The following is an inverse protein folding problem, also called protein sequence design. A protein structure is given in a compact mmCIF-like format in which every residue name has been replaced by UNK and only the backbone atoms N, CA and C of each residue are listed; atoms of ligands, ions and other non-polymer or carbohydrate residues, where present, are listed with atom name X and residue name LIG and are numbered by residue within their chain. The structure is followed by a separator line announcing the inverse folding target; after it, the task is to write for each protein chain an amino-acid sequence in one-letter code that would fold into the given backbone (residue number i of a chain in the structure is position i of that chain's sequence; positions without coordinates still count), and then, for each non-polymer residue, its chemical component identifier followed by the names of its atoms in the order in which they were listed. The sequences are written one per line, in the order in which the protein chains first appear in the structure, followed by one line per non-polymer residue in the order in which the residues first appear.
data_IF_494038634060
#
_entry.id   IF_494038634060
#
_cell.length_a   1.000
_cell.length_b   1.000
_cell.length_c   1.000
_cell.angle_alpha   90.00
_cell.angle_beta   90.00
_cell.angle_gamma   90.00
#
_symmetry.space_group_name_H-M   'P 1'
#
loop_
_entity.id
_entity.type
_entity.pdbx_description
1 polymer ?
#
# COMPACT_ATOMS: atom_id res chain seq x y z
N UNK A 1 -6.33 -36.07 -11.35
CA UNK A 1 -7.15 -34.54 -10.60
C UNK A 1 -7.44 -34.58 -9.42
N UNK A 2 -6.28 -33.93 -8.50
CA UNK A 2 -6.90 -34.21 -7.04
C UNK A 2 -8.39 -33.11 -6.54
N UNK A 3 -8.92 -34.36 -5.83
CA UNK A 3 -10.80 -33.79 -5.73
C UNK A 3 -10.69 -33.12 -4.63
N UNK A 4 -9.69 -31.29 -4.66
CA UNK A 4 -9.51 -30.59 -4.08
C UNK A 4 -11.02 -30.03 -3.85
N UNK A 5 -11.73 -30.02 -2.66
CA UNK A 5 -13.22 -29.62 -1.76
C UNK A 5 -13.04 -28.23 -2.23
N UNK A 6 -13.86 -27.56 -3.55
CA UNK A 6 -14.07 -26.05 -3.05
C UNK A 6 -14.08 -25.85 -1.97
N UNK A 7 -13.93 -24.42 -1.58
CA UNK A 7 -14.24 -23.65 -0.44
C UNK A 7 -14.80 -22.17 -0.90
N UNK A 8 -16.29 -22.26 -0.25
CA UNK A 8 -17.26 -21.15 0.28
C UNK A 8 -17.29 -19.82 1.17
N UNK A 9 -17.07 -20.65 2.19
CA UNK A 9 -17.01 -20.15 3.44
C UNK A 9 -16.05 -18.42 3.40
N UNK A 10 -17.17 -17.33 4.38
CA UNK A 10 -16.56 -16.14 4.62
C UNK A 10 -14.68 -16.32 4.74
N UNK A 11 -14.58 -17.01 6.26
CA UNK A 11 -13.20 -17.64 6.02
C UNK A 11 -12.20 -17.36 4.73
N UNK A 12 -12.39 -18.69 3.81
CA UNK A 12 -11.43 -19.13 2.53
C UNK A 12 -11.69 -17.67 2.20
N UNK A 13 -13.22 -17.40 1.71
CA UNK A 13 -12.97 -15.79 1.09
C UNK A 13 -12.01 -14.44 1.52
N UNK A 14 -12.20 -14.78 2.78
CA UNK A 14 -10.99 -13.99 3.79
C UNK A 14 -9.43 -13.71 2.98
N UNK A 15 -8.90 -15.23 3.42
CA UNK A 15 -7.64 -15.47 2.84
C UNK A 15 -7.36 -14.93 1.63
N UNK A 16 -7.98 -14.67 0.70
CA UNK A 16 -8.04 -14.65 -0.49
C UNK A 16 -7.93 -12.97 -0.62
N UNK A 17 -9.12 -12.69 -0.12
CA UNK A 17 -8.64 -10.96 0.49
C UNK A 17 -7.75 -10.44 0.76
N UNK A 18 -7.00 -11.23 1.79
CA UNK A 18 -5.85 -10.79 2.40
C UNK A 18 -5.17 -10.87 1.70
N UNK A 19 -4.74 -11.71 0.74
CA UNK A 19 -3.56 -11.76 -0.35
C UNK A 19 -3.76 -10.62 -1.13
N UNK A 20 -5.14 -9.69 -1.49
CA UNK A 20 -4.71 -8.91 -2.37
C UNK A 20 -4.61 -7.47 -1.15
N UNK A 21 -4.84 -7.62 -0.27
CA UNK A 21 -4.46 -6.57 0.51
C UNK A 21 -2.89 -6.77 0.81
N UNK A 22 -2.34 -8.07 0.63
CA UNK A 22 -0.60 -7.99 1.19
C UNK A 22 -0.03 -7.79 -0.28
N UNK A 23 -0.65 -7.70 -1.28
CA UNK A 23 -0.08 -7.43 -2.46
C UNK A 23 0.16 -5.41 -2.68
N UNK A 24 -1.28 -5.27 -2.28
CA UNK A 24 -1.39 -3.65 -2.62
C UNK A 24 -1.14 -2.91 -1.65
N UNK A 25 -0.89 -3.71 -0.23
CA UNK A 25 -0.04 -2.77 0.94
C UNK A 25 1.84 -2.25 1.05
N UNK A 26 1.82 -2.34 -0.36
CA UNK A 26 3.19 -1.99 -0.39
C UNK A 26 3.98 -0.92 -0.27
N UNK A 27 4.88 -0.73 -0.38
CA UNK A 27 5.77 0.94 -0.07
C UNK A 27 4.90 1.63 0.15
N UNK A 28 3.92 1.89 -0.87
CA UNK A 28 3.27 3.12 -1.65
C UNK A 28 1.97 3.63 -0.36
N UNK A 29 1.32 2.37 0.05
CA UNK A 29 0.00 2.87 1.23
C UNK A 29 0.55 2.67 2.19
N UNK A 30 1.31 1.75 2.33
CA UNK A 30 1.79 1.83 4.21
C UNK A 30 2.68 2.79 4.52
N UNK A 31 3.31 3.55 3.84
CA UNK A 31 4.23 4.47 3.88
C UNK A 31 3.04 5.85 4.17
N UNK A 32 2.03 5.97 3.03
CA UNK A 32 1.21 7.22 3.01
C UNK A 32 1.31 7.52 1.80
N UNK A 33 2.79 7.37 1.16
CA UNK A 33 2.97 8.36 0.10
C UNK A 33 2.07 8.30 -0.86
N UNK A 34 1.38 7.32 -1.44
CA UNK A 34 0.41 6.72 -2.53
C UNK A 34 -1.32 7.48 -2.68
N UNK A 35 -1.02 7.35 -0.89
CA UNK A 35 -2.17 8.12 -0.48
C UNK A 35 -2.32 9.75 -0.56
N UNK A 36 -1.42 9.93 -0.56
CA UNK A 36 -1.26 11.36 -0.32
C UNK A 36 -1.42 11.69 -2.06
N UNK A 37 -0.53 11.21 -2.77
CA UNK A 37 0.21 11.62 -4.41
C UNK A 37 -1.31 11.27 -5.28
N UNK A 38 -1.77 10.23 -5.12
CA UNK A 38 -3.44 9.71 -5.50
C UNK A 38 -4.85 10.58 -5.03
N UNK A 39 -4.64 11.14 -3.63
CA UNK A 39 -6.05 11.21 -3.21
C UNK A 39 -5.98 12.83 -2.69
N UNK A 40 -5.09 12.82 -1.64
CA UNK A 40 -5.21 13.87 -0.52
C UNK A 40 -4.71 14.91 -1.11
N UNK A 41 -3.53 15.08 -2.07
CA UNK A 41 -3.51 16.12 -3.28
C UNK A 41 -4.54 17.21 -3.48
N UNK A 42 -5.75 16.45 -3.60
CA UNK A 42 -6.71 16.91 -4.33
C UNK A 42 -8.22 16.95 -3.51
N UNK A 43 -7.55 17.28 -2.30
CA UNK A 43 -8.56 17.54 -1.08
C UNK A 43 -9.66 16.92 -0.59
N UNK A 44 -10.38 16.84 -0.41
CA UNK A 44 -11.95 15.85 0.53
C UNK A 44 -12.11 15.01 -0.38
N UNK A 45 -11.97 14.76 -1.60
CA UNK A 45 -12.19 13.43 -2.51
C UNK A 45 -11.36 12.36 -2.27
N UNK A 46 -10.16 12.29 -1.36
CA UNK A 46 -9.27 11.62 -0.67
C UNK A 46 -10.16 10.46 0.32
N UNK A 47 -11.30 11.01 0.56
CA UNK A 47 -12.00 9.65 1.46
C UNK A 47 -13.43 9.44 0.69
N UNK A 48 -13.41 9.53 -0.78
CA UNK A 48 -14.35 8.95 -1.20
C UNK A 48 -13.48 8.11 -2.22
N UNK A 49 -12.53 8.99 -3.30
CA UNK A 49 -11.98 8.36 -4.52
C UNK A 49 -11.29 6.81 -4.38
N UNK A 50 -10.52 6.80 -2.82
CA UNK A 50 -10.06 5.69 -2.66
C UNK A 50 -10.94 4.62 -2.78
N UNK A 51 -12.39 4.59 -2.40
CA UNK A 51 -14.02 3.25 -2.45
C UNK A 51 -13.99 3.26 -4.00
N UNK A 52 -13.98 4.72 -4.94
CA UNK A 52 -14.26 4.18 -6.29
C UNK A 52 -13.43 3.67 -7.01
N UNK A 53 -12.15 3.75 -6.58
CA UNK A 53 -10.97 3.07 -7.14
C UNK A 53 -10.74 1.55 -7.18
N UNK A 54 -10.81 1.00 -5.83
CA UNK A 54 -10.96 0.07 -5.20
C UNK A 54 -11.98 -0.79 -5.37
N UNK A 55 -13.34 -0.15 -6.17
CA UNK A 55 -14.77 -0.85 -6.29
C UNK A 55 -14.07 -0.83 -7.72
N UNK A 56 -13.82 -0.28 -8.52
CA UNK A 56 -13.69 -0.65 -10.21
C UNK A 56 -12.83 -2.02 -10.00
N UNK A 57 -11.75 -1.71 -9.18
CA UNK A 57 -10.63 -3.05 -8.99
C UNK A 57 -11.01 -4.31 -8.94
N UNK A 58 -12.33 -4.02 -7.92
CA UNK A 58 -12.81 -5.42 -7.69
C UNK A 58 -14.10 -5.97 -8.40
N UNK A 59 -14.27 -4.98 -8.99
CA UNK A 59 -15.30 -5.93 -10.63
C UNK A 59 -13.86 -6.33 -11.44
N UNK A 60 -12.84 -5.73 -11.66
CA UNK A 60 -11.89 -6.55 -12.34
C UNK A 60 -11.47 -7.98 -11.90
N UNK A 61 -11.24 -7.59 -10.77
CA UNK A 61 -11.16 -8.98 -9.74
C UNK A 61 -11.82 -10.36 -9.92
N UNK A 62 -13.13 -9.73 -9.62
CA UNK A 62 -14.21 -10.24 -9.93
C UNK A 62 -14.12 -11.36 -11.14
N UNK A 63 -14.28 -10.22 -12.30
CA UNK A 63 -14.47 -11.08 -13.67
C UNK A 63 -13.25 -11.71 -14.19
N UNK A 64 -11.67 -11.33 -13.61
CA UNK A 64 -11.09 -11.67 -13.88
C UNK A 64 -10.50 -13.92 -13.15
N UNK A 65 -10.80 -13.67 -11.58
CA UNK A 65 -10.82 -14.98 -10.95
C UNK A 65 -11.95 -15.25 -11.90
N UNK A 66 -13.07 -14.88 -12.17
CA UNK A 66 -14.52 -15.86 -12.84
C UNK A 66 -14.07 -16.44 -13.90
N UNK A 67 -13.19 -15.90 -14.98
CA UNK A 67 -13.16 -16.15 -15.99
C UNK A 67 -12.03 -16.94 -15.87
N UNK A 68 -10.97 -17.27 -15.16
CA UNK A 68 -9.95 -18.12 -15.06
C UNK A 68 -11.02 -19.70 -14.82
N UNK A 69 -11.81 -19.28 -13.81
CA UNK A 69 -12.46 -20.85 -13.35
C UNK A 69 -13.40 -21.25 -13.98
N UNK A 70 -13.66 -20.58 -14.95
CA UNK A 70 -14.71 -20.84 -15.84
C UNK A 70 -14.05 -21.61 -17.29
N UNK A 71 -12.39 -20.96 -17.32
CA UNK A 71 -12.08 -21.75 -18.46
C UNK A 71 -11.43 -23.11 -17.85
N UNK A 72 -11.30 -23.09 -16.72
CA UNK A 72 -10.21 -24.30 -16.06
C UNK A 72 -8.67 -23.83 -15.73
N UNK A 73 -8.59 -22.45 -16.04
CA UNK A 73 -7.21 -21.75 -15.62
C UNK A 73 -6.86 -21.98 -14.56
N UNK A 74 -5.83 -22.13 -13.95
CA UNK A 74 -5.13 -22.13 -12.46
C UNK A 74 -3.92 -21.36 -12.21
N UNK A 75 -3.84 -20.81 -13.82
CA UNK A 75 -2.56 -19.10 -13.76
C UNK A 75 -3.14 -18.72 -14.36
N UNK A 76 -2.53 -16.93 -14.17
CA UNK A 76 -2.88 -15.88 -14.52
C UNK A 76 -2.05 -16.10 -16.34
N UNK A 77 -1.04 -16.86 -16.69
CA UNK A 77 -0.51 -16.61 -18.13
C UNK A 77 -1.62 -16.98 -19.18
N UNK A 78 -2.34 -18.61 -18.96
CA UNK A 78 -3.30 -19.05 -19.62
C UNK A 78 -4.27 -18.56 -19.85
N UNK A 79 -4.80 -17.44 -18.41
CA UNK A 79 -6.28 -16.37 -18.23
C UNK A 79 -5.99 -15.52 -19.28
N UNK A 80 -4.18 -14.55 -19.14
CA UNK A 80 -4.03 -13.27 -20.11
C UNK A 80 -4.17 -13.85 -21.52
N UNK A 81 -3.57 -14.76 -21.89
CA UNK A 81 -3.69 -15.56 -23.20
C UNK A 81 -4.54 -15.60 -24.10
N UNK A 82 -5.66 -16.16 -23.25
CA UNK A 82 -6.91 -16.86 -23.85
C UNK A 82 -7.68 -15.11 -23.84
N UNK A 83 -7.50 -13.64 -23.07
CA UNK A 83 -8.03 -12.74 -23.76
C UNK A 83 -7.94 -11.99 -24.46
N UNK A 84 -6.95 -12.17 -25.77
CA UNK A 84 -6.11 -11.68 -26.20
C UNK A 84 -6.83 -12.42 -27.92
N UNK A 85 -7.29 -11.84 -28.78
CA UNK A 85 -7.40 -12.41 -29.85
C UNK A 85 -6.09 -12.85 -30.92
N UNK A 86 -5.03 -12.48 -30.42
CA UNK A 86 -3.89 -13.40 -30.75
C UNK A 86 -2.69 -13.24 -29.73
N UNK A 87 -2.32 -15.02 -29.65
CA UNK A 87 -1.46 -15.45 -28.47
C UNK A 87 -0.18 -13.98 -28.33
N UNK A 88 0.71 -13.42 -29.40
CA UNK A 88 1.55 -13.07 -29.37
C UNK A 88 1.30 -11.38 -28.85
N UNK A 89 0.20 -11.03 -28.59
CA UNK A 89 -0.54 -9.87 -28.02
C UNK A 89 -0.25 -9.55 -26.51
N UNK A 90 -0.22 -11.19 -25.89
CA UNK A 90 0.33 -11.40 -24.88
C UNK A 90 1.20 -10.77 -24.00
N UNK A 91 2.54 -10.17 -25.13
CA UNK A 91 3.88 -9.35 -25.36
C UNK A 91 3.42 -8.37 -24.07
N UNK A 92 2.89 -7.40 -24.83
CA UNK A 92 2.37 -6.18 -24.15
C UNK A 92 2.23 -6.00 -23.13
N UNK A 93 1.60 -7.54 -22.22
CA UNK A 93 0.81 -7.17 -20.60
C UNK A 93 1.99 -7.53 -20.47
N UNK A 94 2.99 -8.61 -20.55
CA UNK A 94 3.97 -9.20 -20.09
C UNK A 94 5.05 -7.56 -19.63
N UNK A 95 5.06 -6.94 -20.53
CA UNK A 95 6.40 -6.11 -20.49
C UNK A 95 5.88 -5.34 -19.50
N UNK A 96 4.50 -4.55 -19.91
CA UNK A 96 3.87 -3.65 -18.78
C UNK A 96 3.79 -4.25 -17.49
N UNK A 97 3.38 -5.56 -17.07
CA UNK A 97 3.72 -6.38 -15.73
C UNK A 97 4.90 -6.33 -15.44
N UNK A 98 5.75 -6.73 -16.16
CA UNK A 98 7.46 -6.78 -15.53
C UNK A 98 7.94 -5.07 -15.15
N UNK A 99 7.50 -3.90 -15.79
CA UNK A 99 7.87 -2.72 -15.56
C UNK A 99 7.36 -2.32 -13.96
N UNK A 100 6.04 -2.70 -14.19
CA UNK A 100 5.31 -2.21 -13.00
C UNK A 100 5.95 -3.18 -11.89
N UNK A 101 6.44 -4.52 -11.99
CA UNK A 101 6.44 -5.08 -10.68
C UNK A 101 8.24 -4.67 -10.16
N UNK A 102 8.76 -4.69 -11.50
CA UNK A 102 10.17 -3.60 -11.04
C UNK A 102 10.01 -2.29 -10.20
N UNK A 103 9.42 -1.69 -10.63
CA UNK A 103 9.05 -0.57 -9.85
C UNK A 103 8.65 -0.36 -8.61
N UNK A 104 7.62 -1.14 -8.44
CA UNK A 104 7.03 -1.74 -7.21
C UNK A 104 7.92 -2.31 -6.26
N UNK A 105 9.05 -3.09 -6.87
CA UNK A 105 10.29 -3.87 -5.84
C UNK A 105 10.97 -2.85 -5.78
N UNK A 106 11.38 -1.84 -6.49
CA UNK A 106 12.47 -0.89 -5.91
C UNK A 106 11.97 0.33 -5.25
N UNK A 107 10.42 0.23 -5.34
CA UNK A 107 9.88 1.21 -3.54
C UNK A 107 10.00 0.40 -2.72
N UNK A 108 9.75 -0.48 -2.47
CA UNK A 108 9.48 -1.51 -1.38
C UNK A 108 11.66 -1.67 -1.00
N UNK A 109 12.29 -1.56 -1.79
CA UNK A 109 13.66 -1.70 -1.07
C UNK A 109 14.08 -0.32 -0.50
N UNK A 110 13.59 0.41 -1.54
CA UNK A 110 14.00 1.91 -0.67
C UNK A 110 13.42 1.94 0.22
N UNK A 111 12.04 1.88 0.76
CA UNK A 111 10.56 2.35 1.56
C UNK A 111 12.09 1.83 3.28
N UNK A 112 12.14 0.00 2.79
CA UNK A 112 12.51 -0.78 3.78
C UNK A 112 14.09 -0.24 4.07
N UNK A 113 14.96 -0.10 3.18
CA UNK A 113 16.27 0.67 3.02
C UNK A 113 16.33 2.05 3.94
N UNK A 114 15.29 2.69 3.65
CA UNK A 114 14.61 4.21 4.27
C UNK A 114 14.60 3.78 5.87
N UNK A 115 13.66 3.11 6.80
CA UNK A 115 13.32 1.81 7.34
C UNK A 115 14.81 2.00 8.62
N UNK A 116 15.89 0.78 7.60
CA UNK A 116 16.80 0.56 8.14
C UNK A 116 17.78 1.45 8.27
N UNK A 117 18.04 2.74 7.56
CA UNK A 117 18.84 3.88 7.82
C UNK A 117 18.21 4.61 9.05
N UNK A 118 16.94 5.05 9.40
CA UNK A 118 16.52 5.36 10.71
C UNK A 118 16.80 4.75 11.83
N UNK A 119 17.24 3.52 11.86
CA UNK A 119 17.70 2.58 12.87
C UNK A 119 19.41 2.34 12.96
N UNK A 120 19.97 2.65 11.91
CA UNK A 120 21.02 2.35 12.07
C UNK A 120 21.98 3.17 11.08
N UNK A 121 21.52 4.83 10.64
CA UNK A 121 22.68 5.70 10.38
C UNK A 121 23.34 5.03 8.81
N UNK A 122 23.40 4.43 8.60
CA UNK A 122 23.69 4.01 7.15
C UNK A 122 24.15 4.45 5.87
N UNK A 123 24.70 4.73 4.83
CA UNK A 123 24.79 5.26 3.75
C UNK A 123 23.24 4.60 3.05
N UNK A 124 22.29 5.10 1.93
CA UNK A 124 21.26 4.83 1.37
C UNK A 124 21.29 3.17 1.00
N UNK A 125 22.88 3.89 -0.08
CA UNK A 125 22.95 2.34 -1.04
C UNK A 125 23.17 0.98 0.00
N UNK A 126 23.86 0.97 1.08
CA UNK A 126 24.16 0.05 2.14
C UNK A 126 23.29 -0.60 2.67
N UNK A 127 21.75 0.16 3.54
CA UNK A 127 20.38 0.23 3.47
C UNK A 127 19.59 -0.67 2.48
N UNK A 128 20.08 -0.11 1.55
CA UNK A 128 18.92 -0.81 0.01
C UNK A 128 19.78 -2.23 -0.42
N UNK A 129 21.12 -2.35 0.19
CA UNK A 129 21.72 -3.85 -0.87
C UNK A 129 21.26 -4.98 0.48
N UNK A 130 21.63 -4.76 1.83
CA UNK A 130 21.15 -5.60 2.53
C UNK A 130 19.41 -5.89 2.47
N UNK A 131 18.89 -5.16 2.17
CA UNK A 131 17.30 -5.53 1.85
C UNK A 131 17.57 -6.41 0.35
N UNK A 132 18.16 -5.66 -0.30
CA UNK A 132 18.00 -6.62 -1.70
C UNK A 132 18.72 -7.95 -1.83
N UNK A 133 19.67 -8.34 -0.51
CA UNK A 133 20.09 -9.49 -0.03
C UNK A 133 19.19 -10.41 1.21
N UNK A 134 18.47 -9.47 1.53
CA UNK A 134 17.14 -10.18 2.19
C UNK A 134 16.42 -10.65 1.29
N UNK A 135 15.34 -10.12 0.15
CA UNK A 135 14.95 -10.11 -0.24
C UNK A 135 15.13 -11.47 -1.42
N UNK A 136 16.42 -11.62 -1.79
CA UNK A 136 16.86 -12.73 -2.61
C UNK A 136 17.00 -14.15 -1.58
N UNK A 137 17.60 -13.90 -0.10
CA UNK A 137 17.61 -15.28 0.37
C UNK A 137 15.76 -15.94 1.00
N UNK A 138 15.07 -14.87 1.38
CA UNK A 138 13.35 -15.28 1.49
C UNK A 138 12.89 -15.50 0.00
N UNK A 139 13.08 -14.88 -1.22
CA UNK A 139 12.94 -15.40 -2.14
C UNK A 139 12.92 -17.27 -2.94
N UNK A 140 14.29 -17.31 -2.20
CA UNK A 140 14.65 -18.61 -2.23
C UNK A 140 14.02 -19.51 -1.37
N UNK A 141 14.04 -19.51 0.01
CA UNK A 141 13.43 -19.94 1.11
C UNK A 141 12.34 -19.98 1.98
N UNK A 142 11.81 -19.09 1.99
CA UNK A 142 10.61 -18.48 2.02
C UNK A 142 9.29 -18.43 1.66
N UNK A 143 9.02 -18.69 0.12
CA UNK A 143 7.84 -18.20 -0.49
C UNK A 143 6.47 -18.82 0.68
N UNK A 144 6.86 -20.35 0.83
CA UNK A 144 5.53 -20.97 1.26
C UNK A 144 5.07 -20.05 2.64
N UNK A 145 6.15 -19.75 3.62
CA UNK A 145 6.17 -19.53 4.89
C UNK A 145 5.09 -17.75 4.84
N UNK A 146 5.78 -17.13 3.77
CA UNK A 146 5.15 -15.61 3.26
C UNK A 146 3.79 -16.08 2.78
N UNK A 147 3.56 -16.69 1.97
CA UNK A 147 2.13 -16.74 1.31
C UNK A 147 1.43 -17.26 2.71
N UNK A 148 1.71 -17.99 3.35
CA UNK A 148 1.18 -18.56 4.93
C UNK A 148 0.59 -17.27 5.68
N UNK A 149 1.83 -16.52 6.03
CA UNK A 149 2.31 -15.57 6.67
C UNK A 149 1.19 -14.54 6.21
N UNK A 150 1.00 -14.26 5.14
CA UNK A 150 0.41 -13.34 4.38
C UNK A 150 -1.02 -12.33 5.32
N UNK A 151 -1.90 -13.68 5.69
CA UNK A 151 -3.30 -13.45 6.07
C UNK A 151 -2.87 -12.94 7.68
N UNK A 152 -2.35 -13.49 8.39
CA UNK A 152 -1.72 -12.53 9.83
C UNK A 152 -1.61 -11.47 9.66
N UNK A 153 -0.62 -11.28 8.80
CA UNK A 153 0.01 -9.79 8.49
C UNK A 153 -0.06 -8.92 8.00
N UNK A 154 -1.52 -9.51 6.90
CA UNK A 154 -2.32 -8.24 6.60
C UNK A 154 -3.58 -8.18 7.81
N UNK A 155 -3.80 -8.58 8.66
CA UNK A 155 -4.95 -8.37 9.99
C UNK A 155 -3.98 -7.76 10.85
N UNK A 156 -2.72 -7.41 10.75
CA UNK A 156 -1.90 -6.97 11.87
C UNK A 156 -2.04 -5.91 11.60
N UNK A 157 -1.66 -5.49 9.89
CA UNK A 157 -1.35 -4.27 9.38
C UNK A 157 -2.73 -3.30 9.25
N UNK A 158 -4.06 -4.16 9.16
CA UNK A 158 -5.62 -3.84 9.46
C UNK A 158 -5.58 -2.59 10.28
N UNK A 159 -5.45 -3.73 11.33
CA UNK A 159 -5.45 -3.25 13.02
C UNK A 159 -4.74 -2.02 13.06
N UNK A 160 -3.79 -1.73 12.48
CA UNK A 160 -2.40 -0.84 13.35
C UNK A 160 -2.91 0.62 12.53
N UNK A 161 -2.99 0.11 10.93
CA UNK A 161 -3.52 1.36 10.19
C UNK A 161 -4.91 2.14 11.16
N UNK A 162 -5.48 0.64 11.32
CA UNK A 162 -7.07 1.47 12.31
C UNK A 162 -6.76 1.95 13.64
N UNK A 163 -5.95 1.64 14.33
CA UNK A 163 -5.10 2.22 15.45
C UNK A 163 -4.39 3.90 14.60
N UNK A 164 -3.73 3.90 14.13
CA UNK A 164 -3.43 4.81 13.40
C UNK A 164 -4.13 5.92 13.00
N UNK A 165 -5.03 5.78 12.27
CA UNK A 165 -6.16 6.06 12.09
C UNK A 165 -7.22 6.88 13.20
N UNK A 166 -7.03 6.35 13.95
CA UNK A 166 -8.14 6.71 15.01
C UNK A 166 -7.23 7.67 15.96
N UNK A 167 -5.73 7.49 15.86
CA UNK A 167 -4.68 8.25 16.77
C UNK A 167 -4.51 9.58 16.32
N UNK A 168 -4.59 9.44 14.76
CA UNK A 168 -4.82 10.76 14.06
C UNK A 168 -6.04 11.45 13.96
N UNK A 169 -6.94 11.42 14.21
CA UNK A 169 -8.08 11.64 14.64
C UNK A 169 -8.50 12.59 16.06
N UNK A 170 -8.21 11.72 16.77
CA UNK A 170 -7.96 12.22 18.13
C UNK A 170 -6.74 12.82 18.51
N UNK A 171 -5.67 13.17 18.05
CA UNK A 171 -4.44 13.74 18.43
C UNK A 171 -4.64 15.15 18.02
N UNK A 172 -5.03 16.35 18.94
CA UNK A 172 -5.30 17.70 18.69
C UNK A 172 -4.44 18.43 17.82
N UNK A 173 -4.46 18.81 16.62
CA UNK A 173 -3.70 19.39 15.51
C UNK A 173 -3.18 20.72 15.64
N UNK A 174 -4.07 21.37 16.44
CA UNK A 174 -3.50 22.84 16.91
C UNK A 174 -2.65 22.73 18.38
N UNK A 175 -2.83 21.80 18.98
CA UNK A 175 -1.30 21.54 20.02
C UNK A 175 -0.01 21.10 19.27
N UNK A 176 -0.34 20.58 18.25
CA UNK A 176 0.80 20.05 17.69
C UNK A 176 1.23 21.47 16.56
N UNK A 177 0.24 22.09 16.54
CA UNK A 177 0.95 23.48 15.61
C UNK A 177 1.63 24.45 16.47
N UNK A 178 1.03 24.50 17.51
CA UNK A 178 1.49 25.48 18.86
C UNK A 178 3.05 24.80 19.27
N UNK A 179 3.41 23.75 19.22
CA UNK A 179 4.36 23.50 19.71
C UNK A 179 5.26 23.18 18.53
N UNK A 180 4.84 23.09 17.25
CA UNK A 180 6.10 23.25 16.11
C UNK A 180 6.58 24.97 16.10
N UNK A 181 5.18 25.74 16.50
CA UNK A 181 5.48 27.33 16.42
C UNK A 181 6.62 28.05 17.67
N UNK A 182 6.48 26.96 18.55
CA UNK A 182 7.51 27.17 19.69
C UNK A 182 8.50 26.61 19.54
N UNK A 183 9.21 26.18 18.68
CA UNK A 183 10.11 25.27 18.02
C UNK A 183 10.89 26.38 16.82
N UNK A 184 9.84 26.35 15.99
CA UNK A 184 10.25 27.68 14.97
C UNK A 184 9.06 28.33 14.55
N UNK A 185 9.29 29.70 14.64
CA UNK A 185 8.70 31.30 14.02
C UNK A 185 7.82 30.87 12.85
N UNK A 186 8.39 29.78 11.86
CA UNK A 186 8.21 29.80 10.70
C UNK A 186 6.89 29.06 10.62
N UNK A 187 6.53 28.40 11.37
CA UNK A 187 5.22 27.39 12.20
C UNK A 187 3.86 27.98 11.78
N UNK A 188 4.09 29.70 12.76
CA UNK A 188 3.45 30.71 13.17
C UNK A 188 2.27 30.82 12.62
N UNK A 189 1.72 30.42 11.79
CA UNK A 189 0.90 29.69 10.27
C UNK A 189 1.28 28.61 9.59
N UNK A 190 0.05 27.93 9.95
CA UNK A 190 -0.16 26.84 9.35
C UNK A 190 -0.95 26.95 8.26
N UNK A 191 -0.66 26.78 6.62
CA UNK A 191 -1.37 26.76 5.59
C UNK A 191 -2.76 26.31 6.06
N UNK A 192 -4.01 26.76 5.71
CA UNK A 192 -5.42 26.11 5.53
C UNK A 192 -5.44 24.80 4.56
N UNK A 193 -6.37 23.79 4.90
CA UNK A 193 -5.94 22.54 3.66
C UNK A 193 -6.66 23.05 1.86
N UNK A 194 -7.64 24.01 1.82
CA UNK A 194 -7.83 24.78 0.22
C UNK A 194 -6.35 25.04 -0.21
N UNK A 195 -5.27 26.07 0.37
CA UNK A 195 -4.09 26.29 -0.06
C UNK A 195 -2.91 25.37 -0.16
N UNK A 196 -3.26 24.59 -0.08
CA UNK A 196 -2.36 23.16 0.06
C UNK A 196 -2.83 22.46 -1.29
N UNK A 197 -4.25 22.09 -1.64
CA UNK A 197 -4.38 21.39 -2.12
C UNK A 197 -5.16 21.76 -3.57
N UNK A 198 -4.79 20.77 -4.67
CA UNK A 198 -5.47 21.28 -6.02
C UNK A 198 -6.94 21.05 -6.34
N UNK A 199 -7.55 21.78 -6.32
CA UNK A 199 -8.67 22.31 -6.97
C UNK A 199 -9.12 21.48 -8.18
N UNK A 200 -8.25 21.14 -8.82
CA UNK A 200 -8.31 20.32 -10.15
C UNK A 200 -9.06 19.03 -9.89
N UNK A 201 -10.56 19.05 -9.93
CA UNK A 201 -11.15 17.77 -9.59
C UNK A 201 -11.41 16.83 -10.82
N UNK A 202 -11.58 17.29 -12.02
CA UNK A 202 -10.87 15.91 -13.23
C UNK A 202 -10.22 15.59 -13.23
N UNK A 203 -8.15 15.93 -12.69
CA UNK A 203 -7.34 15.17 -12.73
C UNK A 203 -7.74 14.35 -11.20
N UNK A 204 -7.90 14.86 -10.49
CA UNK A 204 -8.40 13.50 -8.94
C UNK A 204 -8.93 12.29 -9.97
N UNK A 205 -9.60 12.94 -10.29
CA UNK A 205 -11.10 11.70 -11.03
C UNK A 205 -10.06 10.68 -11.65
N UNK A 206 -8.99 11.45 -12.55
CA UNK A 206 -8.29 10.78 -13.94
C UNK A 206 -7.28 10.05 -12.74
N UNK A 207 -6.52 10.53 -11.83
CA UNK A 207 -5.57 10.38 -11.51
C UNK A 207 -6.08 9.12 -9.70
N UNK A 208 -6.54 9.76 -9.15
CA UNK A 208 -7.06 9.11 -7.81
C UNK A 208 -8.24 8.01 -8.20
N UNK A 209 -8.77 7.65 -9.53
CA UNK A 209 -9.68 6.90 -9.45
C UNK A 209 -9.25 5.54 -10.52
N UNK A 210 -8.90 6.64 -12.10
CA UNK A 210 -9.00 5.47 -13.02
C UNK A 210 -7.13 4.83 -12.92
N UNK A 211 -6.14 6.01 -12.80
CA UNK A 211 -4.62 5.36 -12.83
C UNK A 211 -4.25 4.76 -12.05
N UNK A 212 -5.32 4.96 -10.46
CA UNK A 212 -5.17 3.96 -9.05
C UNK A 212 -5.23 2.76 -9.59
N UNK A 213 -6.61 2.78 -9.88
CA UNK A 213 -7.05 1.17 -10.36
C UNK A 213 -6.38 0.54 -11.40
N UNK A 214 -5.85 1.39 -12.36
CA UNK A 214 -5.06 0.73 -13.52
C UNK A 214 -3.85 0.35 -13.02
N UNK A 215 -3.35 1.06 -12.19
CA UNK A 215 -1.75 0.83 -11.60
C UNK A 215 -2.19 -0.64 -10.67
N UNK A 216 -3.06 -0.81 -9.49
CA UNK A 216 -3.20 -2.08 -8.84
C UNK A 216 -3.67 -3.54 -9.70
N UNK A 217 -4.00 -3.19 -10.99
CA UNK A 217 -4.25 -4.37 -11.87
C UNK A 217 -2.80 -5.74 -11.56
N UNK A 218 -1.73 -4.52 -11.25
CA UNK A 218 -0.35 -5.54 -10.52
C UNK A 218 -1.08 -7.21 -9.71
N UNK A 219 -2.15 -6.29 -9.13
CA UNK A 219 -2.39 -8.06 -8.03
C UNK A 219 -3.33 -8.64 -8.27
N UNK A 220 -3.56 -8.68 -9.64
CA UNK A 220 -4.99 -9.74 -10.63
C UNK A 220 -4.37 -10.75 -10.79
N UNK A 221 -2.83 -10.94 -11.22
CA UNK A 221 -2.30 -12.67 -11.21
C UNK A 221 -2.04 -13.25 -9.90
N UNK A 222 -1.79 -12.48 -8.79
CA UNK A 222 -1.79 -13.14 -7.57
C UNK A 222 -3.06 -13.53 -6.94
N UNK A 223 -4.23 -12.63 -7.70
CA UNK A 223 -5.66 -13.20 -7.13
C UNK A 223 -6.23 -14.11 -7.92
N UNK A 224 -5.70 -14.49 -8.86
CA UNK A 224 -5.75 -15.54 -9.96
C UNK A 224 -5.85 -17.04 -9.39
N UNK A 225 -4.32 -16.84 -9.03
CA UNK A 225 -3.92 -17.91 -8.06
C UNK A 225 -4.10 -18.51 -7.08
N UNK A 226 -4.89 -17.51 -5.93
CA UNK A 226 -4.84 -17.39 -4.70
C UNK A 226 -6.31 -17.61 -4.85
N UNK A 227 -7.10 -17.73 -5.65
CA UNK A 227 -8.51 -18.08 -6.07
C UNK A 227 -8.88 -19.53 -6.22
N UNK A 228 -8.03 -20.19 -6.70
CA UNK A 228 -8.51 -21.47 -7.61
C UNK A 228 -8.96 -22.48 -6.48
N UNK A 229 -8.52 -22.65 -5.19
CA UNK A 229 -9.62 -22.92 -4.66
C UNK A 229 -10.98 -22.92 -3.98
N UNK A 230 -11.00 -21.78 -4.48
CA UNK A 230 -12.90 -21.03 -4.03
C UNK A 230 -13.99 -21.02 -4.82
N UNK A 231 -15.11 -21.60 -4.39
CA UNK A 231 -16.46 -21.50 -5.23
C UNK A 231 -16.44 -20.55 -6.06
N UNK A 232 -17.61 -20.15 -7.48
CA UNK A 232 -17.85 -18.75 -7.74
C UNK A 232 -17.92 -18.24 -6.68
N UNK A 233 -19.35 -18.38 -5.71
CA UNK A 233 -19.73 -17.76 -4.68
C UNK A 233 -18.43 -17.41 -3.73
N UNK A 234 -17.49 -18.30 -3.57
CA UNK A 234 -16.53 -17.72 -2.45
C UNK A 234 -15.15 -16.22 -3.29
N UNK A 235 -15.78 -16.79 -5.17
CA UNK A 235 -14.66 -15.52 -5.69
C UNK A 235 -15.20 -14.42 -5.16
N UNK A 236 -17.09 -14.29 -5.29
CA UNK A 236 -17.58 -12.69 -4.88
C UNK A 236 -17.44 -12.56 -3.50
N UNK A 237 -17.12 -13.35 -3.01
CA UNK A 237 -17.10 -13.37 -1.23
C UNK A 237 -15.83 -12.32 -0.72
N UNK A 238 -14.85 -12.96 -1.42
CA UNK A 238 -13.34 -12.64 -1.55
C UNK A 238 -13.04 -10.97 -2.66
N UNK A 239 -14.11 -10.43 -3.16
CA UNK A 239 -13.78 -9.39 -4.48
C UNK A 239 -14.42 -8.46 -3.27
N UNK A 240 -15.87 -9.06 -2.47
CA UNK A 240 -16.78 -7.72 -1.81
C UNK A 240 -15.59 -7.66 -0.61
N UNK A 241 -14.98 -8.63 0.19
CA UNK A 241 -14.10 -8.45 1.65
C UNK A 241 -12.59 -6.88 1.26
N UNK A 242 -12.18 -7.71 -0.68
CA UNK A 242 -10.82 -7.11 -0.89
C UNK A 242 -11.25 -5.43 -1.16
N UNK A 243 -12.50 -5.30 -1.20
CA UNK A 243 -12.76 -4.14 -2.22
C UNK A 243 -13.01 -3.33 -0.62
N UNK A 244 -13.35 -3.96 1.18
CA UNK A 244 -13.99 -3.38 1.94
C UNK A 244 -12.76 -2.91 2.69
N UNK A 245 -11.61 -3.99 2.63
CA UNK A 245 -10.12 -3.87 3.21
C UNK A 245 -9.43 -2.77 2.62
N UNK A 246 -9.44 -3.27 1.81
CA UNK A 246 -8.40 -2.14 0.63
C UNK A 246 -8.58 -0.41 0.14
N UNK A 247 -10.25 -0.54 0.12
CA UNK A 247 -11.21 0.66 -0.08
C UNK A 247 -11.61 1.32 1.24
N UNK A 248 -11.32 0.40 2.26
CA UNK A 248 -11.85 0.91 3.44
C UNK A 248 -10.36 1.88 3.88
N UNK A 249 -9.35 1.09 3.77
CA UNK A 249 -8.65 1.24 4.78
C UNK A 249 -7.63 2.42 4.04
N UNK A 250 -7.52 2.28 2.70
CA UNK A 250 -7.40 3.78 2.12
C UNK A 250 -8.20 5.32 2.24
N UNK A 251 -9.44 5.15 2.11
CA UNK A 251 -9.94 6.11 2.36
C UNK A 251 -9.86 6.69 3.75
N UNK A 252 -10.03 5.86 4.89
CA UNK A 252 -9.86 5.90 6.30
C UNK A 252 -8.18 7.05 6.63
N UNK A 253 -7.14 6.27 6.09
CA UNK A 253 -5.94 6.91 5.75
C UNK A 253 -6.01 8.13 5.25
N UNK A 254 -6.68 8.09 3.58
CA UNK A 254 -6.86 9.67 3.01
C UNK A 254 -7.49 10.79 3.97
N UNK A 255 -8.64 10.13 4.53
CA UNK A 255 -9.59 11.47 5.07
C UNK A 255 -8.00 12.09 6.35
N UNK A 256 -7.93 10.83 7.29
CA UNK A 256 -6.65 11.46 8.18
C UNK A 256 -5.31 12.30 7.72
N UNK A 257 -5.02 11.78 6.76
CA UNK A 257 -3.48 12.42 6.03
C UNK A 257 -3.75 13.71 5.77
N UNK A 258 -5.23 13.80 4.99
CA UNK A 258 -5.91 15.13 4.51
C UNK A 258 -5.88 16.25 5.83
N UNK A 259 -5.97 15.76 7.15
CA UNK A 259 -6.32 16.42 8.44
C UNK A 259 -5.14 17.43 8.35
N UNK A 260 -3.92 16.17 8.39
CA UNK A 260 -2.52 16.66 8.60
C UNK A 260 -2.03 16.94 7.49
N UNK A 261 -2.46 17.28 6.62
CA UNK A 261 -1.29 17.51 4.89
C UNK A 261 -1.27 18.52 5.13
N UNK A 262 -1.86 19.51 5.86
CA UNK A 262 -1.01 21.31 6.04
C UNK A 262 0.08 21.29 7.24
N UNK A 263 -0.17 20.76 7.53
CA UNK A 263 1.26 20.49 8.72
C UNK A 263 2.08 19.83 7.78
N UNK A 264 2.12 18.98 7.50
CA UNK A 264 3.44 18.06 6.59
C UNK A 264 3.54 18.80 5.72
N UNK A 265 3.15 19.85 4.92
CA UNK A 265 3.34 20.77 3.44
C UNK A 265 3.98 21.80 4.23
N UNK A 266 4.22 22.29 5.39
CA UNK A 266 4.81 23.39 6.22
C UNK A 266 5.84 22.92 6.31
N UNK A 267 6.05 21.67 7.14
CA UNK A 267 7.32 20.97 7.48
C UNK A 267 8.19 21.15 6.15
N UNK A 268 7.47 20.52 5.07
CA UNK A 268 8.42 20.13 3.89
C UNK A 268 9.02 21.80 3.53
N UNK A 269 8.41 22.76 3.37
CA UNK A 269 8.63 24.29 2.70
C UNK A 269 9.52 24.85 3.65
N UNK A 270 9.66 24.70 5.18
CA UNK A 270 10.33 25.08 6.23
C UNK A 270 11.72 24.45 5.89
N UNK A 271 11.62 22.97 5.77
CA UNK A 271 12.59 21.56 5.81
C UNK A 271 12.41 20.76 7.57
N UNK A 272 13.07 19.42 6.59
CA UNK A 272 12.70 18.72 8.17
C UNK A 272 12.92 18.56 9.00
N UNK A 273 14.86 19.14 9.13
CA UNK A 273 15.84 19.61 9.83
C UNK A 273 15.00 20.48 10.97
N UNK A 274 14.27 21.53 10.63
CA UNK A 274 13.49 22.02 11.59
C UNK A 274 12.45 22.23 12.64
N UNK A 275 11.86 20.31 12.34
CA UNK A 275 11.65 20.01 13.78
C UNK A 275 12.76 18.70 14.21
N UNK A 276 12.63 19.34 15.45
CA UNK A 276 13.74 18.05 16.04
C UNK A 276 13.15 16.58 16.30
N UNK A 277 12.04 16.37 16.35
CA UNK A 277 11.09 15.58 16.51
C UNK A 277 11.65 14.35 14.99
N UNK A 278 11.67 15.26 13.90
CA UNK A 278 11.60 14.79 12.48
C UNK A 278 12.63 14.40 12.25
N UNK A 279 14.09 14.89 12.49
CA UNK A 279 15.10 15.07 12.48
C UNK A 279 15.53 14.08 13.38
N UNK A 280 15.60 13.62 14.55
CA UNK A 280 16.03 12.65 15.69
C UNK A 280 15.34 11.23 15.17
N UNK A 281 14.54 11.01 14.05
CA UNK A 281 14.00 9.55 13.22
C UNK A 281 14.17 9.94 12.14
N UNK A 282 15.71 10.57 11.50
CA UNK A 282 16.10 10.73 10.34
C UNK A 282 15.46 10.90 8.99
N UNK A 283 14.07 11.45 8.71
CA UNK A 283 13.11 11.18 8.02
C UNK A 283 13.47 12.29 6.97
N UNK A 284 14.08 11.81 5.86
CA UNK A 284 14.63 13.04 5.03
C UNK A 284 13.73 13.98 4.02
N UNK A 285 12.02 13.19 4.19
CA UNK A 285 11.12 14.06 3.32
C UNK A 285 9.62 13.29 4.12
N UNK A 286 8.77 14.39 4.47
CA UNK A 286 8.00 14.15 5.64
C UNK A 286 7.00 13.24 4.25
N UNK A 287 6.63 13.75 3.10
CA UNK A 287 5.86 13.27 2.20
C UNK A 287 6.31 12.09 1.36
N UNK A 288 7.47 11.54 1.32
CA UNK A 288 7.92 9.94 1.24
C UNK A 288 7.14 8.83 2.64
N UNK A 289 7.57 9.56 3.65
CA UNK A 289 7.16 8.69 4.74
C UNK A 289 5.68 9.77 5.48
N UNK A 290 4.75 9.70 4.93
CA UNK A 290 4.01 10.94 5.38
C UNK A 290 3.07 10.26 6.94
N UNK A 291 2.77 8.72 6.99
CA UNK A 291 2.11 8.17 8.17
C UNK A 291 3.33 8.19 8.85
N UNK A 292 4.38 7.75 8.84
CA UNK A 292 5.67 7.62 10.37
C UNK A 292 5.45 9.30 10.51
N UNK A 293 5.67 10.20 9.77
CA UNK A 293 5.69 11.88 10.39
C UNK A 293 4.96 11.72 11.04
N UNK A 294 3.53 11.68 10.89
CA UNK A 294 2.31 11.93 11.38
C UNK A 294 3.07 11.31 12.93
N UNK A 295 2.65 9.72 12.93
CA UNK A 295 3.04 9.31 14.73
C UNK A 295 4.11 9.67 15.39
N UNK A 296 5.44 10.38 14.22
CA UNK A 296 6.53 11.13 14.65
C UNK A 296 5.79 12.60 15.91
N UNK A 297 5.11 13.40 14.74
CA UNK A 297 4.63 14.40 15.60
C UNK A 297 3.59 14.36 16.56
N UNK A 298 2.43 13.42 16.42
CA UNK A 298 1.71 12.96 17.68
C UNK A 298 2.69 13.06 18.82
N UNK A 299 3.63 13.08 19.45
CA UNK A 299 4.51 13.36 20.47
C UNK A 299 4.99 12.03 21.19
N UNK A 300 5.65 12.07 22.07
CA UNK A 300 6.90 10.85 22.89
C UNK A 300 6.05 10.05 23.53
N UNK A 301 4.02 10.29 23.75
CA UNK A 301 3.48 9.50 24.26
C UNK A 301 3.13 8.05 23.24
N UNK A 302 3.30 8.62 21.67
CA UNK A 302 3.18 8.12 21.10
C UNK A 302 4.05 6.64 20.04
N UNK A 303 5.61 6.44 20.61
CA UNK A 303 6.40 6.12 20.34
C UNK A 303 6.55 4.86 20.94
N UNK A 304 5.82 4.01 21.25
CA UNK A 304 5.02 2.86 21.53
C UNK A 304 4.38 2.40 19.64
N UNK A 305 3.75 3.10 19.02
CA UNK A 305 2.77 3.36 17.78
C UNK A 305 3.64 3.38 17.08
N UNK A 306 4.90 4.09 16.72
CA UNK A 306 6.05 4.44 16.06
C UNK A 306 6.65 3.33 15.63
N UNK A 307 6.74 2.15 17.15
CA UNK A 307 7.75 1.37 17.11
C UNK A 307 6.76 -0.02 16.28
N UNK A 308 6.03 0.02 16.44
CA UNK A 308 4.80 -1.23 15.92
C UNK A 308 4.53 -1.02 14.76
N UNK A 309 4.38 0.14 14.00
CA UNK A 309 3.95 0.73 13.14
C UNK A 309 5.31 0.67 12.09
N UNK A 310 6.37 0.67 12.37
CA UNK A 310 7.80 0.84 11.65
C UNK A 310 8.58 -0.41 11.80
N UNK A 311 7.71 -1.63 12.79
CA UNK A 311 8.19 -2.95 12.42
C UNK A 311 6.94 -3.55 11.12
N UNK A 312 5.53 -3.22 11.21
CA UNK A 312 4.81 -3.82 10.61
C UNK A 312 5.27 -3.29 9.54
N UNK A 313 5.43 -1.89 8.90
CA UNK A 313 5.72 -1.30 7.36
C UNK A 313 6.94 -1.89 6.85
N UNK A 314 7.95 -2.63 7.60
CA UNK A 314 9.06 -3.39 7.54
C UNK A 314 8.53 -4.54 6.65
N UNK A 315 7.99 -5.25 7.91
CA UNK A 315 6.90 -6.46 7.32
C UNK A 315 6.62 -6.63 5.85
N UNK A 316 5.37 -5.65 5.87
CA UNK A 316 4.50 -5.04 4.77
C UNK A 316 6.07 -5.07 3.23
N UNK A 317 6.52 -4.21 3.34
CA UNK A 317 7.98 -4.52 1.94
C UNK A 317 8.40 -5.65 1.59
N UNK A 318 8.53 -6.28 2.87
CA UNK A 318 9.76 -7.52 2.81
C UNK A 318 8.51 -8.34 2.10
N UNK A 319 7.44 -8.64 2.68
CA UNK A 319 6.00 -9.49 2.17
C UNK A 319 5.89 -8.96 0.43
N UNK A 320 5.13 -8.05 0.48
CA UNK A 320 4.96 -7.49 -0.59
C UNK A 320 5.86 -7.84 -1.85
N UNK A 321 7.09 -7.44 -1.95
CA UNK A 321 8.35 -7.79 -2.99
C UNK A 321 8.38 -9.26 -3.17
N UNK A 322 8.47 -10.03 -2.15
CA UNK A 322 8.72 -11.70 -1.93
C UNK A 322 7.48 -12.15 -3.31
N UNK A 323 6.11 -11.87 -2.43
CA UNK A 323 5.24 -11.73 -3.43
C UNK A 323 4.89 -11.66 -4.38
N UNK A 324 5.22 -10.71 -5.10
CA UNK A 324 5.81 -9.86 -6.65
C UNK A 324 6.66 -10.25 -7.05
N UNK A 325 8.12 -10.31 -6.82
CA UNK A 325 9.18 -11.86 -7.29
C UNK A 325 8.54 -13.02 -7.23
N UNK A 326 7.65 -13.43 -6.34
CA UNK A 326 7.30 -14.92 -7.10
C UNK A 326 6.44 -15.19 -7.51
N UNK A 327 5.33 -14.01 -7.96
CA UNK A 327 4.39 -13.87 -9.24
C UNK A 327 5.17 -13.87 -10.68
N UNK A 328 6.11 -13.49 -10.45
CA UNK A 328 7.22 -13.08 -12.11
C UNK A 328 8.00 -14.15 -11.94
N UNK A 329 8.43 -15.01 -11.19
CA UNK A 329 8.85 -16.08 -11.20
C UNK A 329 8.21 -17.53 -11.67
N UNK A 330 7.12 -17.29 -11.49
CA UNK A 330 5.62 -18.69 -11.73
C UNK A 330 5.63 -18.52 -13.06
N UNK A 331 6.04 -17.41 -13.97
CA UNK A 331 5.82 -16.91 -15.12
C UNK A 331 6.92 -17.56 -15.98
N UNK A 332 7.94 -18.04 -15.56
CA UNK A 332 9.34 -18.89 -15.92
C UNK A 332 9.28 -19.79 -15.70
#
# INVERSE_FOLDING_TARGET
MDNKKLKSSWAAAFTVASVWFGTHVGAGFATGNQVVNYFVQYGWTAAIFPLLAMGILAVVMYIMMKFAKLSGFDNYKDTYRALYPKPWMEVFFEIFYIIIILAAVASCVDGAGGIVKSLINLPDIICNLVIIALLILLSIFGVDLIIKASTVLSTAILIVTAILVIMGFVVPIDAVAQELATENAAYASIPAIADVTSQKGLEGVWRGVFVYAAFQCVSVPAMIAASTELTHKGVKRASILGWLMNGGALAASGAMLLRWYPVLCAIKSVGVDSVASIAARHIADVMKLPNQSVVTLMGSGYTWLFVVYTILLFCAFVSTSVTLVYSMIQRF
#
